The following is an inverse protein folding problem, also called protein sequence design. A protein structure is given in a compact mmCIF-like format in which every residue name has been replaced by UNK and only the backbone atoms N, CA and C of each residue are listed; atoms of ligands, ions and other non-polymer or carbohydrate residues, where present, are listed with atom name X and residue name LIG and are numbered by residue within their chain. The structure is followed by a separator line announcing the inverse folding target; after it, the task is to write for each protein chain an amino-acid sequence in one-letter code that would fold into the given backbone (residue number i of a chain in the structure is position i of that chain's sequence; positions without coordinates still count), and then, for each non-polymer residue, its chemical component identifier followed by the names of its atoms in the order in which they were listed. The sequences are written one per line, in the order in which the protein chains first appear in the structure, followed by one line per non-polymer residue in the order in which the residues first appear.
data_IF_364687039323
#
_entry.id   IF_364687039323
#
_cell.length_a   1.000
_cell.length_b   1.000
_cell.length_c   1.000
_cell.angle_alpha   90.00
_cell.angle_beta   90.00
_cell.angle_gamma   90.00
#
_symmetry.space_group_name_H-M   'P 1'
#
loop_
_entity.id
_entity.type
_entity.pdbx_description
1 polymer ?
#
# COMPACT_ATOMS: atom_id res chain seq x y z
N UNK A 1 12.88 7.36 -1.57
CA UNK A 1 12.16 7.11 -0.83
C UNK A 1 10.88 6.22 -0.68
N UNK A 2 10.16 5.86 0.10
CA UNK A 2 8.87 5.09 -1.06
C UNK A 2 8.27 6.23 -1.35
N UNK A 3 8.12 7.30 -0.91
CA UNK A 3 7.21 8.45 -1.81
C UNK A 3 7.84 8.20 -3.19
N UNK A 4 8.90 7.82 -3.50
CA UNK A 4 9.31 8.04 -5.26
C UNK A 4 7.86 7.70 -5.85
N UNK A 5 7.31 6.99 -5.59
CA UNK A 5 6.27 6.15 -6.06
C UNK A 5 4.91 6.87 -5.74
N UNK A 6 5.21 7.90 -4.66
CA UNK A 6 3.52 8.48 -4.77
C UNK A 6 2.87 7.30 -3.54
N UNK A 7 3.25 6.48 -2.89
CA UNK A 7 2.45 5.70 -2.02
C UNK A 7 3.31 5.50 -0.46
N UNK A 8 2.18 6.21 0.20
CA UNK A 8 2.27 6.15 1.85
C UNK A 8 2.03 4.77 2.53
N UNK A 9 2.75 4.27 3.38
CA UNK A 9 2.12 2.79 4.25
C UNK A 9 2.89 3.23 5.79
N UNK A 10 1.70 3.04 6.33
CA UNK A 10 1.52 3.09 7.71
C UNK A 10 0.84 2.02 8.14
N UNK A 11 1.60 1.68 9.18
CA UNK A 11 1.33 0.17 9.92
C UNK A 11 0.77 0.35 11.37
N UNK A 12 -0.56 -0.40 11.76
CA UNK A 12 -0.45 -0.47 13.43
C UNK A 12 -1.61 -1.32 13.77
N UNK A 13 -1.46 -1.94 14.60
CA UNK A 13 -1.73 -3.28 14.94
C UNK A 13 -2.58 -3.99 14.50
N UNK A 14 -1.39 -4.47 13.08
CA UNK A 14 -1.35 -5.44 12.00
C UNK A 14 -2.47 -5.14 11.29
N UNK A 15 -2.49 -4.21 11.36
CA UNK A 15 -3.53 -3.32 9.59
C UNK A 15 -2.46 -2.27 9.09
N UNK A 16 -2.69 -2.54 7.86
CA UNK A 16 -1.74 -1.67 7.26
C UNK A 16 -2.63 -0.19 6.31
N UNK A 17 -2.34 0.89 5.89
CA UNK A 17 -2.67 1.61 5.48
C UNK A 17 -1.59 2.19 4.36
N UNK A 18 -2.39 1.76 2.93
CA UNK A 18 -1.85 2.45 1.95
C UNK A 18 -2.75 3.49 1.27
N UNK A 19 -1.74 4.61 1.59
CA UNK A 19 -1.96 5.95 0.62
C UNK A 19 -1.64 6.15 -0.33
N UNK A 20 -1.82 7.25 -1.59
CA UNK A 20 -0.98 7.97 -2.39
C UNK A 20 -1.61 7.79 -3.88
N UNK A 21 -1.10 7.89 -5.11
CA UNK A 21 -1.23 7.69 -6.53
C UNK A 21 -0.09 6.79 -7.43
N UNK A 22 -0.76 6.20 -7.83
CA UNK A 22 -0.46 5.52 -9.07
C UNK A 22 -0.77 5.53 -10.16
N UNK A 23 -0.22 5.45 -10.92
CA UNK A 23 -0.37 5.67 -12.42
C UNK A 23 -1.03 4.68 -13.50
N UNK A 24 -0.55 3.08 -13.04
CA UNK A 24 -1.39 2.27 -13.59
C UNK A 24 -2.13 1.06 -12.44
N UNK A 25 -2.62 0.08 -12.79
CA UNK A 25 -3.10 -1.21 -11.76
C UNK A 25 -2.29 -1.56 -11.40
N UNK A 26 -0.65 -2.36 -12.52
CA UNK A 26 -0.15 -2.91 -11.58
C UNK A 26 1.02 -2.38 -10.67
N UNK A 27 0.89 -1.51 -10.54
CA UNK A 27 1.62 -0.08 -9.63
C UNK A 27 0.85 -1.12 -8.20
N UNK A 28 -0.05 -0.40 -8.29
CA UNK A 28 -1.15 -0.78 -7.22
C UNK A 28 -0.97 -2.33 -6.70
N UNK A 29 -1.45 -3.30 -7.46
CA UNK A 29 -1.55 -4.20 -7.25
C UNK A 29 -0.01 -4.43 -6.04
N UNK A 30 0.90 -4.66 -7.06
CA UNK A 30 2.73 -4.44 -5.92
C UNK A 30 2.64 -3.93 -5.12
N UNK A 31 1.63 -2.99 -4.60
CA UNK A 31 2.10 -2.36 -3.34
C UNK A 31 1.19 -3.22 -2.48
N UNK A 32 -0.09 -3.66 -2.82
CA UNK A 32 -1.43 -4.60 -2.11
C UNK A 32 -0.45 -6.04 -2.05
N UNK A 33 0.29 -6.81 -2.26
CA UNK A 33 1.24 -7.53 -2.36
C UNK A 33 1.92 -7.97 -1.19
N UNK A 34 2.81 -6.46 -1.22
CA UNK A 34 3.77 -6.22 -0.36
C UNK A 34 3.19 -6.21 1.45
N UNK A 35 1.97 -5.38 1.43
CA UNK A 35 1.30 -5.09 2.14
C UNK A 35 0.76 -6.95 3.12
N UNK A 36 0.34 -7.32 1.91
CA UNK A 36 -0.37 -8.75 2.67
C UNK A 36 0.83 -9.63 3.25
N UNK A 37 2.25 -9.44 2.10
CA UNK A 37 3.43 -10.44 2.69
C UNK A 37 3.63 -10.20 3.81
N UNK A 38 3.53 -9.05 4.78
CA UNK A 38 3.87 -8.64 5.85
C UNK A 38 4.11 -9.81 6.85
N UNK A 39 4.76 -9.97 7.89
CA UNK A 39 4.43 -10.93 8.93
C UNK A 39 3.06 -9.44 9.88
N UNK A 40 2.26 -10.53 10.50
CA UNK A 40 1.36 -10.34 11.37
C UNK A 40 0.27 -8.94 10.87
N UNK A 41 0.28 -9.00 9.59
CA UNK A 41 -0.43 -7.87 9.03
C UNK A 41 -2.30 -8.75 9.05
N UNK A 42 -3.05 -8.48 9.37
CA UNK A 42 -4.79 -9.19 9.46
C UNK A 42 -5.35 -8.36 8.99
N UNK A 43 -4.84 -7.04 7.98
CA UNK A 43 -5.85 -6.27 7.05
C UNK A 43 -5.00 -4.79 6.89
N UNK A 44 -5.81 -5.16 5.09
CA UNK A 44 -5.27 -4.14 4.30
C UNK A 44 -5.76 -3.02 3.84
N UNK A 45 -6.09 -1.76 4.17
CA UNK A 45 -6.75 -0.94 3.86
C UNK A 45 -6.01 0.04 2.73
N UNK A 46 -6.86 -0.08 1.46
CA UNK A 46 -6.15 0.76 0.26
C UNK A 46 -6.45 1.72 -0.18
N UNK A 47 -6.17 3.06 0.00
CA UNK A 47 -6.71 4.11 -0.71
C UNK A 47 -5.60 4.75 -1.30
N UNK A 48 -5.13 4.22 -2.20
CA UNK A 48 -4.48 4.40 -3.31
C UNK A 48 -5.44 4.53 -4.40
N UNK A 49 -5.22 5.99 -4.86
CA UNK A 49 -6.14 6.59 -6.40
C UNK A 49 -5.16 6.20 -7.52
N UNK A 50 -5.74 5.57 -8.75
CA UNK A 50 -5.45 5.96 -10.29
C UNK A 50 -5.62 6.95 -10.45
N UNK A 51 -4.32 7.53 -10.95
CA UNK A 51 -4.37 8.66 -11.72
C UNK A 51 -4.52 8.30 -12.99
#
# INVERSE_FOLDING_TARGET
NVEAHGIRVAVQDGKVVLAGRVYDWPERHAAERVAWASPGIHTVEDRILLD
#
